data_IF_739629571885
#
_entry.id   IF_739629571885
#
_cell.length_a   1.000
_cell.length_b   1.000
_cell.length_c   1.000
_cell.angle_alpha   90.00
_cell.angle_beta   90.00
_cell.angle_gamma   90.00
#
_symmetry.space_group_name_H-M   'P 1'
#
loop_
_entity.id
_entity.type
_entity.pdbx_description
1 polymer ?
#
# COMPACT_ATOMS: atom_id res chain seq x y z
N UNK A 1 -18.31 1.19 -0.28
CA UNK A 1 -17.10 1.53 -1.77
C UNK A 1 -15.94 1.15 -1.20
N UNK A 2 -15.09 0.14 -2.01
CA UNK A 2 -14.03 -0.04 -1.47
C UNK A 2 -13.18 1.02 -1.28
N UNK A 3 -12.52 1.18 -0.51
CA UNK A 3 -11.51 2.30 0.32
C UNK A 3 -10.29 1.69 0.50
N UNK A 4 -9.05 2.23 0.54
CA UNK A 4 -7.83 2.25 0.23
C UNK A 4 -7.33 2.78 2.10
N UNK A 5 -7.05 1.67 2.79
CA UNK A 5 -7.11 1.97 4.42
C UNK A 5 -5.73 2.09 4.79
N UNK A 6 -4.88 3.32 4.77
CA UNK A 6 -3.69 3.59 5.22
C UNK A 6 -3.29 4.11 6.49
N UNK A 7 -2.52 3.63 7.62
CA UNK A 7 -2.56 4.40 9.01
C UNK A 7 -1.15 4.19 9.53
N UNK A 8 -0.98 5.65 10.35
CA UNK A 8 -0.11 6.01 10.71
C UNK A 8 -0.01 5.98 12.12
N UNK A 9 1.19 5.15 12.96
CA UNK A 9 0.66 5.48 14.57
C UNK A 9 2.58 5.87 14.95
N UNK A 10 2.42 6.67 15.92
CA UNK A 10 3.33 7.08 16.53
C UNK A 10 4.67 5.91 17.53
N UNK A 11 5.45 5.69 16.72
CA UNK A 11 6.41 4.44 17.54
C UNK A 11 7.70 4.75 18.04
N UNK A 12 7.92 5.85 18.63
CA UNK A 12 8.55 6.20 19.59
C UNK A 12 10.03 7.17 18.80
N UNK A 13 10.89 8.08 19.26
CA UNK A 13 11.88 8.63 18.79
C UNK A 13 11.77 9.39 17.23
N UNK A 14 10.52 9.70 16.94
CA UNK A 14 10.43 10.76 15.95
C UNK A 14 10.00 9.47 14.73
N UNK A 15 9.93 8.51 14.94
CA UNK A 15 9.29 7.25 14.12
C UNK A 15 7.98 7.24 13.57
N UNK A 16 7.38 6.63 12.55
CA UNK A 16 6.13 5.89 12.60
C UNK A 16 6.25 4.48 12.24
N UNK A 17 4.89 4.09 12.88
CA UNK A 17 4.91 2.68 12.61
C UNK A 17 3.66 2.30 11.55
N UNK A 18 3.59 2.35 10.12
CA UNK A 18 2.70 2.09 9.07
C UNK A 18 1.75 0.58 8.61
N UNK A 19 1.17 0.65 8.47
CA UNK A 19 0.40 -0.40 8.10
C UNK A 19 -0.65 0.10 7.04
N UNK A 20 -1.31 -1.06 6.53
CA UNK A 20 -3.29 -0.67 5.50
C UNK A 20 -2.89 -1.54 4.24
N UNK A 21 -3.90 -1.39 3.25
CA UNK A 21 -3.85 -2.23 2.01
C UNK A 21 -4.10 -1.07 0.86
N UNK A 22 -3.71 -1.69 -0.12
CA UNK A 22 -3.83 -0.82 -1.37
C UNK A 22 -5.04 -2.02 -2.24
N UNK A 23 -6.08 -1.19 -2.63
CA UNK A 23 -6.74 -2.27 -3.75
C UNK A 23 -6.75 -1.69 -5.58
N UNK A 24 -6.12 -2.99 -5.89
CA UNK A 24 -5.42 -2.99 -7.44
C UNK A 24 -6.20 -3.56 -8.05
N UNK A 25 -6.52 -2.91 -9.67
CA UNK A 25 -6.25 -4.26 -10.89
C UNK A 25 -4.91 -4.70 -10.99
N UNK A 26 -4.94 -5.86 -11.34
CA UNK A 26 -3.69 -6.79 -12.13
C UNK A 26 -2.91 -6.44 -12.52
N UNK A 27 -2.75 -4.40 -13.42
CA UNK A 27 -1.94 -3.94 -13.84
C UNK A 27 -1.37 -2.91 -12.73
N UNK A 28 -2.06 -2.99 -11.67
CA UNK A 28 -1.16 -1.76 -10.87
C UNK A 28 -0.35 -2.85 -9.66
N UNK A 29 -0.87 -3.62 -9.38
CA UNK A 29 0.00 -4.97 -8.74
C UNK A 29 1.28 -4.42 -8.57
N UNK A 30 2.24 -4.51 -9.88
CA UNK A 30 3.60 -4.77 -9.79
C UNK A 30 4.55 -3.46 -9.81
N UNK A 31 3.90 -1.79 -10.34
CA UNK A 31 4.02 -0.82 -10.14
C UNK A 31 4.10 -0.64 -8.38
N UNK A 32 2.98 -1.00 -8.07
CA UNK A 32 2.73 -0.60 -6.21
C UNK A 32 3.79 -1.47 -5.88
N UNK A 33 4.12 -2.51 -5.98
CA UNK A 33 5.14 -3.70 -5.28
C UNK A 33 6.63 -2.80 -5.41
N UNK A 34 6.79 -2.09 -6.49
CA UNK A 34 8.33 -1.96 -6.68
C UNK A 34 8.33 -0.57 -5.89
N UNK A 35 7.57 0.64 -5.85
CA UNK A 35 7.28 1.59 -5.47
C UNK A 35 7.47 1.77 -3.82
N UNK A 36 6.51 0.44 -3.34
CA UNK A 36 7.47 -0.26 -1.76
C UNK A 36 8.33 -0.42 -1.67
N UNK A 37 9.03 -1.20 -2.01
CA UNK A 37 10.10 -2.17 -1.86
C UNK A 37 11.64 -1.50 -2.34
N UNK A 38 11.35 -0.21 -3.24
CA UNK A 38 12.26 0.58 -3.50
C UNK A 38 12.39 2.18 -2.17
N UNK A 39 11.50 2.06 -0.89
CA UNK A 39 10.76 2.64 -0.22
C UNK A 39 11.16 2.14 1.31
N UNK A 40 11.66 0.80 1.40
CA UNK A 40 11.96 0.05 2.27
C UNK A 40 10.53 -0.46 2.81
N UNK A 41 9.34 -0.94 2.39
CA UNK A 41 8.04 -0.60 2.70
C UNK A 41 8.03 -2.32 2.43
N UNK A 42 7.77 -3.29 3.12
CA UNK A 42 7.50 -4.50 3.31
C UNK A 42 6.21 -4.62 2.90
N UNK A 43 5.65 -5.50 1.67
CA UNK A 43 4.53 -6.06 1.37
C UNK A 43 4.35 -7.28 2.00
N UNK A 44 3.47 -7.55 2.73
CA UNK A 44 3.08 -8.66 3.64
C UNK A 44 1.94 -9.37 2.97
N UNK A 45 0.89 -9.34 1.87
CA UNK A 45 0.49 -10.19 1.31
C UNK A 45 -0.08 -9.12 -0.11
N UNK A 46 -0.10 -10.61 -0.56
CA UNK A 46 -1.31 -10.31 -1.90
C UNK A 46 -2.10 -11.23 -1.77
N UNK A 47 -3.43 -10.62 -2.36
CA UNK A 47 -4.71 -11.58 -2.34
C UNK A 47 -5.71 -10.92 -2.89
N UNK A 48 -7.06 -11.64 -3.28
CA UNK A 48 -8.25 -11.16 -3.98
C UNK A 48 -9.43 -12.03 -3.39
N UNK A 49 -10.38 -11.13 -2.99
CA UNK A 49 -11.54 -11.22 -1.93
C UNK A 49 -12.43 -11.85 -2.28
N UNK A 50 -12.89 -12.08 -4.17
CA UNK A 50 -13.48 -12.48 -4.88
C UNK A 50 -13.51 -13.65 -6.01
N UNK A 51 -14.13 -14.31 -6.07
CA UNK A 51 -14.07 -15.24 -7.21
C UNK A 51 -14.10 -15.12 -8.53
N UNK A 52 -15.12 -14.15 -8.85
CA UNK A 52 -15.81 -14.14 -10.35
C UNK A 52 -15.72 -12.78 -10.18
N UNK A 53 -15.29 -11.86 -8.99
CA UNK A 53 -15.46 -10.23 -9.70
C UNK A 53 -14.76 -9.64 -11.12
N UNK A 54 -15.29 -8.89 -11.90
CA UNK A 54 -14.33 -8.50 -12.76
C UNK A 54 -15.03 -6.85 -12.76
N UNK A 55 -13.98 -5.99 -12.81
CA UNK A 55 -12.43 -6.49 -12.90
C UNK A 55 -11.63 -7.29 -11.74
N UNK A 56 -11.17 -7.91 -11.87
CA UNK A 56 -10.61 -8.55 -10.64
C UNK A 56 -9.65 -7.86 -9.82
N UNK A 57 -9.80 -7.57 -8.52
CA UNK A 57 -9.30 -6.88 -7.42
C UNK A 57 -8.17 -7.57 -6.80
N UNK A 58 -7.10 -7.09 -6.06
CA UNK A 58 -6.26 -7.10 -5.44
C UNK A 58 -6.42 -6.00 -4.33
N UNK A 59 -6.04 -7.26 -3.10
CA UNK A 59 -5.35 -6.75 -1.99
C UNK A 59 -4.44 -6.88 -1.39
N UNK A 60 -3.38 -5.46 -1.34
CA UNK A 60 -1.72 -5.75 -1.03
C UNK A 60 -1.76 -5.30 0.43
N UNK A 61 -1.18 -5.78 1.73
CA UNK A 61 -1.01 -5.55 2.39
C UNK A 61 0.27 -5.15 2.51
N UNK A 62 0.75 -4.05 3.82
CA UNK A 62 1.85 -3.69 3.92
C UNK A 62 2.46 -3.13 5.25
N UNK A 63 3.54 -3.23 5.51
CA UNK A 63 4.27 -2.87 6.72
C UNK A 63 5.74 -1.89 6.48
N UNK A 64 5.65 -1.06 7.55
CA UNK A 64 6.92 -0.34 8.17
C UNK A 64 6.99 0.63 8.96
N UNK A 65 8.40 0.40 9.21
CA UNK A 65 8.75 1.35 10.57
C UNK A 65 9.83 2.24 9.99
N UNK A 66 9.83 3.65 10.07
CA UNK A 66 10.58 4.58 9.39
C UNK A 66 10.52 6.01 10.05
N UNK A 67 10.97 6.96 9.67
CA UNK A 67 10.88 8.51 9.64
C UNK A 67 9.61 8.92 9.02
N UNK A 68 8.83 9.67 9.84
CA UNK A 68 7.74 10.45 8.94
C UNK A 68 7.60 10.57 7.68
N UNK A 69 9.01 11.98 7.17
CA UNK A 69 8.86 12.23 6.01
C UNK A 69 9.16 10.12 5.07
N UNK A 70 10.10 9.70 5.28
CA UNK A 70 10.28 8.58 4.13
C UNK A 70 9.40 7.64 4.42
N UNK A 71 8.69 7.08 5.06
CA UNK A 71 7.75 6.66 5.21
C UNK A 71 6.33 7.26 4.58
N UNK A 72 5.89 8.60 4.15
CA UNK A 72 5.24 9.30 3.54
C UNK A 72 5.77 9.56 1.87
N UNK A 73 6.53 9.11 2.15
CA UNK A 73 7.16 9.63 0.59
C UNK A 73 7.05 8.09 -0.63
N UNK A 74 7.22 7.00 0.28
CA UNK A 74 6.78 5.77 -0.58
C UNK A 74 5.75 5.61 -0.11
N UNK A 75 4.72 5.73 0.92
CA UNK A 75 3.20 5.48 0.03
C UNK A 75 2.71 6.67 -0.50
N UNK A 76 2.99 7.58 -0.78
CA UNK A 76 3.30 8.50 -2.06
C UNK A 76 3.41 8.12 -3.63
N UNK A 77 4.09 7.32 -3.38
CA UNK A 77 4.65 7.11 -4.46
C UNK A 77 4.29 5.64 -4.80
N UNK A 78 3.67 4.78 -4.05
CA UNK A 78 2.94 3.56 -4.52
C UNK A 78 1.67 4.29 -4.63
N UNK A 79 0.92 5.21 -4.15
CA UNK A 79 -0.55 5.66 -4.61
C UNK A 79 -0.38 6.80 -5.82
N UNK A 80 0.67 6.99 -6.56
CA UNK A 80 1.43 7.51 -7.86
C UNK A 80 0.49 6.21 -8.89
N UNK A 81 0.79 5.51 -8.24
CA UNK A 81 0.18 4.59 -9.59
C UNK A 81 -1.17 3.52 -9.42
N UNK A 82 -1.37 3.98 -8.40
CA UNK A 82 -3.12 3.86 -8.54
C UNK A 82 -4.44 4.52 -9.12
N UNK A 83 -4.83 4.14 -10.13
CA UNK A 83 -6.09 4.94 -11.17
C UNK A 83 -6.94 5.38 -10.36
N UNK A 84 -7.45 3.92 -9.41
CA UNK A 84 -8.58 4.48 -9.02
C UNK A 84 -8.57 5.85 -7.40
N UNK A 85 -8.91 6.78 -7.84
CA UNK A 85 -9.29 7.68 -7.34
C UNK A 85 -10.60 7.52 -6.34
N UNK A 86 -10.22 6.99 -5.16
CA UNK A 86 -11.44 6.89 -4.09
C UNK A 86 -11.99 8.34 -3.95
#
# INVERSE_FOLDING_TARGET
GVAEAINFQEAGSGKVATTGDFVLTAEEVNPVISALEDHDIAVTALHSHMLTEQPRLFFMHFWAVGSTESVAAGIKAALSHVAVKS
#
